data_IF_021452747034
#
_entry.id   IF_021452747034
#
_cell.length_a   1.000
_cell.length_b   1.000
_cell.length_c   1.000
_cell.angle_alpha   90.00
_cell.angle_beta   90.00
_cell.angle_gamma   90.00
#
_symmetry.space_group_name_H-M   'P 1'
#
loop_
_entity.id
_entity.type
_entity.pdbx_description
1 polymer ?
#
# COMPACT_ATOMS: atom_id res chain seq x y z
N UNK A 1 7.13 -12.99 8.94
CA UNK A 1 5.18 -13.25 8.73
C UNK A 1 4.82 -11.60 8.39
N UNK A 2 3.70 -11.75 7.28
CA UNK A 2 3.60 -10.46 6.49
C UNK A 2 1.79 -10.33 7.30
N UNK A 3 1.64 -9.13 7.20
CA UNK A 3 0.56 -8.46 8.00
C UNK A 3 -0.75 -8.68 6.73
N UNK A 4 -1.84 -9.46 6.89
CA UNK A 4 -3.18 -9.29 6.29
C UNK A 4 -4.19 -9.36 7.29
N UNK A 5 -5.07 -8.87 6.25
CA UNK A 5 -6.48 -8.22 6.67
C UNK A 5 -7.32 -8.11 5.03
N UNK A 6 -8.60 -8.88 5.49
CA UNK A 6 -8.94 -8.79 4.63
C UNK A 6 -8.88 -9.14 2.90
N UNK A 7 -8.27 -9.92 2.93
CA UNK A 7 -7.73 -10.22 1.59
C UNK A 7 -6.74 -9.69 1.01
N UNK A 8 -6.17 -8.70 2.16
CA UNK A 8 -4.68 -7.80 2.01
C UNK A 8 -3.65 -8.18 2.71
N UNK A 9 -2.51 -8.06 2.11
CA UNK A 9 -1.28 -7.98 2.99
C UNK A 9 -0.39 -6.73 2.67
N UNK A 10 0.71 -6.92 3.39
CA UNK A 10 1.49 -5.74 3.06
C UNK A 10 2.91 -6.30 3.05
N UNK A 11 4.11 -5.79 2.21
CA UNK A 11 5.54 -6.35 1.98
C UNK A 11 6.07 -5.69 1.39
N UNK A 12 7.41 -5.34 2.10
CA UNK A 12 8.59 -4.61 1.26
C UNK A 12 8.20 -4.89 -0.03
N UNK A 13 8.63 -3.91 -1.22
CA UNK A 13 9.22 -4.30 -2.45
C UNK A 13 10.36 -5.18 -2.50
N UNK A 14 11.22 -4.77 -1.82
CA UNK A 14 13.04 -5.29 -1.72
C UNK A 14 12.55 -6.61 -1.15
N UNK A 15 11.87 -7.38 -0.68
CA UNK A 15 11.81 -8.69 -0.04
C UNK A 15 11.28 -9.31 -1.25
N UNK A 16 11.85 -10.54 -1.13
CA UNK A 16 11.65 -11.74 -2.35
C UNK A 16 10.16 -12.18 -2.53
N UNK A 17 9.88 -11.75 -4.14
CA UNK A 17 8.34 -12.42 -4.17
C UNK A 17 8.65 -13.67 -4.26
N UNK A 18 7.43 -14.08 -3.29
CA UNK A 18 6.50 -15.35 -2.92
C UNK A 18 5.61 -16.10 -3.84
N UNK A 19 5.08 -16.99 -3.99
CA UNK A 19 4.13 -17.82 -4.92
C UNK A 19 3.13 -17.38 -3.93
N UNK A 20 2.96 -17.34 -2.72
CA UNK A 20 1.59 -16.65 -2.29
C UNK A 20 0.95 -15.15 -1.74
N UNK A 21 1.85 -14.82 -2.70
CA UNK A 21 1.31 -13.22 -2.19
C UNK A 21 0.37 -12.64 -3.14
N UNK A 22 0.16 -13.18 -3.90
CA UNK A 22 -1.06 -13.63 -4.83
C UNK A 22 -0.86 -12.16 -5.89
N UNK A 23 -2.03 -11.58 -6.51
CA UNK A 23 -1.92 -10.37 -6.85
C UNK A 23 -1.03 -8.99 -6.39
N UNK A 24 0.57 -8.77 -6.64
CA UNK A 24 1.69 -7.82 -6.44
C UNK A 24 1.23 -6.61 -7.09
N UNK A 25 0.51 -5.25 -5.67
CA UNK A 25 0.17 -4.11 -6.49
C UNK A 25 1.49 -3.27 -5.40
N UNK A 26 2.36 -2.58 -6.47
CA UNK A 26 2.94 -1.70 -5.60
C UNK A 26 1.99 -0.32 -5.51
N UNK A 27 2.15 -0.07 -4.21
CA UNK A 27 1.06 1.11 -3.96
C UNK A 27 1.31 2.84 -3.20
N UNK A 28 3.08 2.76 -3.98
CA UNK A 28 4.15 3.81 -4.00
C UNK A 28 3.40 4.43 -4.84
N UNK A 29 3.86 6.24 -4.97
CA UNK A 29 3.68 7.06 -5.93
C UNK A 29 4.86 6.99 -6.87
N UNK A 30 6.38 7.12 -6.30
CA UNK A 30 7.67 6.69 -7.18
C UNK A 30 7.78 5.18 -6.98
N UNK A 31 8.62 4.94 -8.39
CA UNK A 31 9.21 4.06 -8.52
C UNK A 31 10.49 3.88 -7.43
N UNK A 32 10.13 2.14 -6.99
CA UNK A 32 11.56 2.13 -5.95
C UNK A 32 13.29 2.04 -6.42
N UNK A 33 13.78 2.96 -5.48
CA UNK A 33 14.85 2.58 -6.19
C UNK A 33 15.57 1.41 -6.11
N UNK A 34 16.31 1.21 -7.24
CA UNK A 34 16.73 -0.60 -7.37
C UNK A 34 16.15 -0.98 -7.55
N UNK A 35 15.02 -1.38 -8.02
CA UNK A 35 14.45 -2.45 -8.31
C UNK A 35 13.59 -2.71 -9.65
N UNK A 36 14.30 -3.53 -10.61
CA UNK A 36 13.93 -4.03 -11.84
C UNK A 36 12.33 -4.05 -12.07
N UNK A 37 12.36 -4.30 -13.15
CA UNK A 37 10.27 -4.32 -13.03
C UNK A 37 10.36 -5.96 -12.91
N UNK A 38 11.65 -7.01 -13.53
CA UNK A 38 11.67 -8.14 -13.54
C UNK A 38 11.27 -9.02 -11.78
N UNK A 39 12.14 -7.78 -11.31
CA UNK A 39 12.15 -8.01 -9.84
C UNK A 39 10.81 -7.99 -8.94
N UNK A 40 10.23 -6.67 -9.67
CA UNK A 40 9.09 -6.49 -8.56
C UNK A 40 7.85 -7.50 -8.91
N UNK A 41 7.82 -8.14 -9.90
CA UNK A 41 6.80 -9.06 -10.38
C UNK A 41 5.30 -8.35 -10.50
N UNK A 42 5.10 -7.26 -10.39
CA UNK A 42 3.96 -6.58 -10.17
C UNK A 42 2.74 -7.04 -11.64
N UNK A 43 1.68 -7.55 -10.78
CA UNK A 43 0.59 -7.01 -11.77
C UNK A 43 -0.01 -5.61 -12.15
N UNK A 44 0.33 -4.96 -11.05
CA UNK A 44 0.08 -3.07 -11.24
C UNK A 44 0.74 -2.48 -10.10
N UNK A 45 0.79 -1.30 -11.00
CA UNK A 45 1.50 -0.04 -10.42
C UNK A 45 0.42 0.78 -10.05
N UNK A 46 -0.33 1.11 -8.63
CA UNK A 46 -1.66 1.78 -8.64
C UNK A 46 -1.01 3.42 -7.85
N UNK A 47 -0.52 3.90 -8.21
CA UNK A 47 0.14 5.26 -7.64
C UNK A 47 -0.88 5.89 -7.24
N UNK A 48 -2.14 6.02 -7.73
CA UNK A 48 -3.08 6.64 -7.08
C UNK A 48 -3.76 6.74 -6.40
N UNK A 49 -3.39 5.23 -5.34
CA UNK A 49 -3.69 5.52 -4.14
C UNK A 49 -2.51 5.73 -3.02
N UNK A 50 -1.29 6.00 -3.32
CA UNK A 50 -0.54 6.28 -2.69
C UNK A 50 -1.13 7.89 -2.74
N UNK A 51 -0.27 8.63 -0.87
CA UNK A 51 -0.55 9.65 -0.72
C UNK A 51 -0.32 10.44 -1.70
N UNK A 52 -1.49 11.51 -1.46
CA UNK A 52 -0.87 13.04 -2.51
C UNK A 52 0.17 13.74 -2.42
N UNK A 53 0.84 14.10 -3.45
CA UNK A 53 2.42 15.08 -2.88
C UNK A 53 1.94 16.32 -2.02
N UNK A 54 1.09 16.98 -1.84
CA UNK A 54 0.91 17.93 -0.85
C UNK A 54 0.92 16.98 0.52
N UNK A 55 0.64 16.03 0.80
CA UNK A 55 0.47 15.15 2.04
C UNK A 55 1.55 14.34 2.27
N UNK A 56 2.20 14.12 1.23
CA UNK A 56 3.57 13.65 1.39
C UNK A 56 4.88 14.53 1.62
N UNK A 57 4.57 16.04 1.46
CA UNK A 57 5.60 17.42 1.37
C UNK A 57 5.62 17.19 2.73
N UNK A 58 4.16 17.28 3.05
CA UNK A 58 3.68 17.94 4.87
C UNK A 58 3.89 16.84 5.59
N UNK A 59 4.07 15.50 5.77
CA UNK A 59 4.35 14.58 6.36
C UNK A 59 5.90 13.86 6.20
N UNK A 60 6.77 14.27 5.49
CA UNK A 60 8.34 14.40 5.63
C UNK A 60 8.55 13.43 6.47
N UNK A 61 8.79 13.79 7.76
CA UNK A 61 9.07 13.50 8.49
C UNK A 61 7.94 12.28 9.53
N UNK A 62 7.46 11.17 9.02
CA UNK A 62 6.22 10.59 9.14
C UNK A 62 6.17 10.29 10.15
N UNK A 63 7.04 9.20 10.94
CA UNK A 63 7.42 9.05 12.34
C UNK A 63 7.02 9.51 13.53
N UNK A 64 7.42 10.72 13.46
CA UNK A 64 6.91 11.31 14.37
C UNK A 64 5.93 12.01 14.33
N UNK A 65 4.97 11.78 13.43
CA UNK A 65 3.62 12.73 13.45
C UNK A 65 2.51 12.02 12.93
N UNK A 66 3.01 10.37 13.16
CA UNK A 66 2.11 9.37 12.34
C UNK A 66 0.59 9.44 12.72
N UNK A 67 0.06 9.57 13.50
CA UNK A 67 -1.27 9.52 13.85
C UNK A 67 -2.06 10.63 12.81
N UNK A 68 -1.25 11.60 12.98
CA UNK A 68 -1.63 13.16 12.03
C UNK A 68 -1.65 12.20 10.80
N UNK A 69 -0.77 11.99 10.05
CA UNK A 69 -0.21 11.48 8.46
C UNK A 69 -1.68 10.34 8.54
N UNK A 70 -1.93 9.42 9.66
CA UNK A 70 -2.90 8.31 9.46
C UNK A 70 -4.36 9.06 9.29
N UNK A 71 -4.89 9.75 9.84
CA UNK A 71 -5.99 10.74 9.90
C UNK A 71 -5.74 11.53 8.56
N UNK A 72 -4.80 12.02 8.10
CA UNK A 72 -5.04 12.75 6.79
C UNK A 72 -5.27 12.02 5.93
N UNK A 73 -4.65 10.65 5.40
CA UNK A 73 -4.50 10.20 4.45
C UNK A 73 -5.48 9.28 4.38
N UNK A 74 -6.24 8.56 5.64
CA UNK A 74 -7.53 7.86 5.86
C UNK A 74 -8.74 8.66 5.22
N UNK A 75 -8.48 10.13 5.28
CA UNK A 75 -9.58 11.16 4.65
C UNK A 75 -9.71 11.47 3.08
N UNK A 76 -8.20 11.16 2.36
CA UNK A 76 -7.88 11.19 0.74
C UNK A 76 -8.31 9.49 0.51
N UNK A 77 -8.55 8.60 1.65
CA UNK A 77 -9.02 6.99 0.94
C UNK A 77 -10.51 7.12 0.77
N UNK A 78 -11.03 8.24 1.67
CA UNK A 78 -12.27 7.75 1.64
C UNK A 78 -12.94 8.37 0.12
N UNK A 79 -12.60 8.92 -0.28
CA UNK A 79 -12.87 9.46 -1.59
C UNK A 79 -11.86 9.10 -2.63
N UNK A 80 -10.81 8.53 -2.63
CA UNK A 80 -10.10 7.82 -3.36
C UNK A 80 -10.92 6.53 -4.30
N UNK A 81 -11.02 7.06 -5.96
CA UNK A 81 -11.30 5.67 -6.64
C UNK A 81 -10.82 4.50 -6.60
N UNK A 82 -9.49 4.72 -6.39
CA UNK A 82 -8.15 3.24 -6.83
C UNK A 82 -8.11 2.47 -5.36
N UNK A 83 -9.26 2.72 -4.18
CA UNK A 83 -9.39 1.82 -3.40
C UNK A 83 -10.48 1.33 -3.65
N UNK A 84 -11.64 1.45 -4.51
CA UNK A 84 -12.24 0.53 -5.51
C UNK A 84 -11.31 -0.24 -6.35
N UNK A 85 -11.03 -0.33 -6.72
CA UNK A 85 -9.57 -0.89 -8.05
C UNK A 85 -9.19 -2.13 -7.19
N UNK A 86 -8.29 -1.71 -5.72
CA UNK A 86 -7.99 -2.67 -5.08
C UNK A 86 -8.65 -3.97 -4.21
N UNK A 87 -10.11 -3.27 -4.19
CA UNK A 87 -11.16 -3.83 -4.13
C UNK A 87 -11.68 -5.14 -4.76
N UNK A 88 -11.62 -4.83 -5.96
CA UNK A 88 -12.13 -5.42 -7.60
C UNK A 88 -10.78 -6.46 -7.60
N UNK A 89 -9.58 -6.03 -7.19
CA UNK A 89 -8.16 -7.24 -7.44
C UNK A 89 -8.22 -8.16 -6.52
N UNK A 90 -8.82 -8.04 -5.24
CA UNK A 90 -8.75 -9.00 -4.28
C UNK A 90 -9.87 -9.86 -4.57
N UNK A 91 -10.96 -9.17 -4.84
CA UNK A 91 -12.02 -10.18 -4.76
C UNK A 91 -11.93 -11.06 -6.23
N UNK A 92 -10.98 -10.65 -7.33
CA UNK A 92 -10.67 -11.53 -8.49
C UNK A 92 -9.63 -12.42 -7.73
N UNK A 93 -8.49 -12.51 -7.41
CA UNK A 93 -7.84 -12.84 -6.92
C UNK A 93 -7.50 -13.55 -5.91
N UNK A 94 -8.37 -13.33 -4.79
CA UNK A 94 -8.29 -13.36 -3.66
C UNK A 94 -7.38 -13.50 -2.56
N UNK A 95 -6.61 -12.78 -3.07
CA UNK A 95 -5.70 -11.73 -2.18
C UNK A 95 -4.83 -11.07 -2.70
N UNK A 96 -4.71 -9.79 -2.24
CA UNK A 96 -3.51 -8.60 -2.71
C UNK A 96 -2.54 -8.32 -1.87
N UNK A 97 -1.45 -8.47 -2.63
CA UNK A 97 -0.39 -8.00 -1.67
C UNK A 97 0.14 -6.41 -1.72
N UNK A 98 0.10 -5.85 -1.05
CA UNK A 98 0.47 -4.18 -1.48
C UNK A 98 2.24 -4.03 -0.84
N UNK A 99 2.54 -3.48 -2.00
CA UNK A 99 4.01 -3.56 -2.05
C UNK A 99 4.44 -2.01 -1.47
N UNK A 100 5.64 -1.44 -1.15
CA UNK A 100 5.98 -0.39 -0.63
C UNK A 100 7.30 -0.36 -0.48
N UNK A 101 7.77 1.25 -0.26
CA UNK A 101 9.59 0.77 -0.42
C UNK A 101 9.94 1.80 1.20
N UNK A 102 8.79 1.91 1.54
CA UNK A 102 9.50 2.18 2.90
C UNK A 102 10.31 1.39 3.94
N UNK A 103 11.41 1.87 4.85
CA UNK A 103 12.20 0.93 5.23
C UNK A 103 11.83 0.88 6.63
N UNK A 104 10.59 1.46 7.31
CA UNK A 104 9.72 1.26 8.51
C UNK A 104 8.36 0.41 7.92
N UNK A 105 8.75 -1.00 8.88
CA UNK A 105 7.60 -1.54 8.33
C UNK A 105 6.19 -1.37 9.08
N UNK A 106 6.35 -0.50 10.39
CA UNK A 106 5.35 0.09 11.11
C UNK A 106 4.41 1.42 10.79
N UNK A 107 5.56 2.42 10.49
CA UNK A 107 5.19 3.44 10.21
C UNK A 107 5.22 4.29 8.51
N UNK A 108 4.45 3.53 8.03
CA UNK A 108 4.11 4.02 6.38
C UNK A 108 2.79 3.96 6.01
N UNK A 109 2.92 4.26 4.51
CA UNK A 109 1.23 4.79 3.87
C UNK A 109 0.87 3.42 3.66
N UNK A 110 1.50 2.27 3.72
CA UNK A 110 1.05 1.06 3.14
C UNK A 110 0.75 0.46 4.16
N UNK A 111 0.81 0.79 5.37
CA UNK A 111 0.13 -0.01 6.57
C UNK A 111 -1.48 0.82 6.90
N UNK A 112 -1.44 1.91 6.76
CA UNK A 112 -2.72 2.92 7.02
C UNK A 112 -3.74 2.49 5.56
N UNK A 113 -3.04 2.17 4.37
CA UNK A 113 -4.19 1.55 3.92
C UNK A 113 -4.18 0.19 4.16
N UNK A 114 -3.26 -0.94 4.80
CA UNK A 114 -4.06 -2.09 5.01
C UNK A 114 -4.87 -1.82 5.77
N UNK A 115 -5.20 -0.99 7.09
CA UNK A 115 -6.06 -1.00 7.88
C UNK A 115 -7.60 -0.23 7.13
N UNK A 116 -6.88 0.60 6.29
CA UNK A 116 -8.57 1.14 5.72
C UNK A 116 -8.94 0.08 5.16
N UNK A 117 -8.50 -0.36 4.53
CA UNK A 117 -9.48 -1.47 3.55
C UNK A 117 -9.53 -2.77 4.38
N UNK A 118 -9.22 -3.02 5.37
CA UNK A 118 -9.95 -3.71 6.42
C UNK A 118 -10.95 -3.98 6.84
N UNK A 119 -10.73 -2.29 7.57
CA UNK A 119 -12.45 -1.45 8.23
C UNK A 119 -13.27 -1.71 7.51
N UNK A 120 -13.23 -1.23 6.22
CA UNK A 120 -14.48 -0.98 4.94
C UNK A 120 -14.83 -2.01 5.03
N UNK A 121 -14.71 -3.17 4.96
CA UNK A 121 -15.37 -4.64 4.85
C UNK A 121 -16.30 -4.58 5.83
N UNK A 122 -17.55 -4.87 5.52
CA UNK A 122 -18.37 -5.79 6.07
C UNK A 122 -19.31 -6.81 5.43
#
# INVERSE_FOLDING_TARGET
MEEASGGFAIKRIYDDPADDDGCRVLVDRLWPRGVSKERAQLELWLKEVAPSPPLRTEFAHMQERFADFRAAYEAELESNPAVGTLRELAAEHGKVTLLFGARDPETNHARVLLEFLGRGRK
#
